data_IF_125738068062
#
_entry.id   IF_125738068062
#
_cell.length_a   1.000
_cell.length_b   1.000
_cell.length_c   1.000
_cell.angle_alpha   90.00
_cell.angle_beta   90.00
_cell.angle_gamma   90.00
#
_symmetry.space_group_name_H-M   'P 1'
#
loop_
_entity.id
_entity.type
_entity.pdbx_description
1 polymer ?
#
# COMPACT_ATOMS: atom_id res chain seq x y z
N UNK A 1 -31.68 -4.29 -0.64
CA UNK A 1 -30.64 -5.47 -0.74
C UNK A 1 -30.00 -5.58 0.56
N UNK A 2 -29.26 -4.30 0.98
CA UNK A 2 -28.70 -4.09 2.71
C UNK A 2 -30.15 -4.79 3.53
N UNK A 3 -31.13 -3.90 3.86
CA UNK A 3 -32.38 -4.73 4.81
C UNK A 3 -32.21 -6.00 4.49
N UNK A 4 -32.37 -6.65 3.50
CA UNK A 4 -32.64 -8.23 3.06
C UNK A 4 -31.63 -8.73 3.55
N UNK A 5 -30.10 -8.64 3.42
CA UNK A 5 -28.94 -9.17 3.94
C UNK A 5 -28.92 -9.22 5.62
N UNK A 6 -29.21 -8.34 6.56
CA UNK A 6 -29.31 -7.96 8.06
C UNK A 6 -30.37 -8.81 8.18
N UNK A 7 -31.35 -9.12 7.35
CA UNK A 7 -32.43 -9.91 7.98
C UNK A 7 -32.32 -11.41 7.68
N UNK A 8 -31.41 -12.10 6.54
CA UNK A 8 -30.47 -12.95 6.47
C UNK A 8 -29.67 -13.58 7.78
N UNK A 9 -28.71 -12.74 7.86
CA UNK A 9 -27.56 -12.60 9.10
C UNK A 9 -28.27 -12.96 10.26
N UNK A 10 -29.84 -11.91 10.77
CA UNK A 10 -29.77 -11.66 12.07
C UNK A 10 -30.82 -13.32 12.19
N UNK A 11 -31.68 -13.84 11.21
CA UNK A 11 -32.19 -15.14 10.63
C UNK A 11 -31.19 -16.37 11.08
N UNK A 12 -30.31 -15.97 10.99
CA UNK A 12 -28.85 -17.03 11.02
C UNK A 12 -28.03 -17.12 12.23
N UNK A 13 -28.93 -16.03 13.19
CA UNK A 13 -27.77 -15.86 14.69
C UNK A 13 -27.08 -15.09 14.74
N UNK A 14 -26.95 -13.99 13.48
CA UNK A 14 -25.48 -13.50 13.44
C UNK A 14 -25.98 -12.31 13.84
N UNK A 15 -25.51 -10.97 14.82
CA UNK A 15 -25.76 -10.10 15.18
C UNK A 15 -25.35 -8.79 13.95
N UNK A 16 -26.27 -8.32 13.41
CA UNK A 16 -26.38 -7.34 12.27
C UNK A 16 -27.05 -6.42 12.29
N UNK A 17 -26.54 -5.27 11.71
CA UNK A 17 -26.89 -3.74 11.74
C UNK A 17 -26.46 -2.98 10.49
N UNK A 18 -27.67 -2.25 9.84
CA UNK A 18 -27.48 -1.60 8.42
C UNK A 18 -26.55 -0.17 8.78
N UNK A 19 -25.74 0.24 7.83
CA UNK A 19 -25.00 1.26 8.71
C UNK A 19 -24.79 2.11 7.71
N UNK A 20 -24.63 3.13 7.43
CA UNK A 20 -24.25 4.53 6.26
C UNK A 20 -22.60 4.55 6.41
N UNK A 21 -21.87 3.91 5.31
CA UNK A 21 -20.38 4.65 5.65
C UNK A 21 -19.99 5.60 4.52
N UNK A 22 -19.34 6.92 5.46
CA UNK A 22 -19.01 8.39 4.83
C UNK A 22 -17.62 8.40 4.46
N UNK A 23 -17.37 9.15 3.47
CA UNK A 23 -16.17 9.44 2.88
C UNK A 23 -15.36 10.61 3.13
N UNK A 24 -15.92 11.58 3.83
CA UNK A 24 -15.84 12.61 4.27
C UNK A 24 -16.04 12.80 5.67
N UNK A 25 -15.01 12.91 6.78
CA UNK A 25 -15.34 13.32 7.83
C UNK A 25 -16.50 14.74 7.99
N UNK A 26 -17.40 14.81 8.58
CA UNK A 26 -18.07 15.82 8.60
C UNK A 26 -17.64 16.55 9.99
N UNK A 27 -17.21 17.84 9.75
CA UNK A 27 -16.81 18.68 11.15
C UNK A 27 -17.77 18.63 11.72
N UNK A 28 -18.98 18.70 11.14
CA UNK A 28 -20.43 19.04 11.48
C UNK A 28 -21.43 17.75 11.34
N UNK A 29 -22.04 17.77 12.97
CA UNK A 29 -22.88 16.72 12.83
C UNK A 29 -23.96 16.33 11.95
N UNK A 30 -23.79 17.67 10.76
CA UNK A 30 -24.78 17.42 9.43
C UNK A 30 -24.34 16.64 8.48
N UNK A 31 -23.81 15.20 8.30
CA UNK A 31 -23.64 14.77 7.26
C UNK A 31 -25.20 14.94 6.64
N UNK A 32 -25.10 15.41 5.04
CA UNK A 32 -26.26 14.90 4.35
C UNK A 32 -26.17 13.85 3.41
N UNK A 33 -27.28 12.96 2.88
CA UNK A 33 -27.54 11.65 2.08
C UNK A 33 -26.55 11.60 1.18
N UNK A 34 -26.34 13.27 0.73
CA UNK A 34 -25.02 12.94 -0.25
C UNK A 34 -23.73 13.12 0.18
N UNK A 35 -23.22 12.53 1.29
CA UNK A 35 -22.13 12.34 1.58
C UNK A 35 -21.70 10.76 1.85
N UNK A 36 -22.58 9.79 1.77
CA UNK A 36 -23.27 8.43 1.76
C UNK A 36 -21.98 8.25 0.59
N UNK A 37 -21.68 7.33 0.87
CA UNK A 37 -20.74 6.59 0.01
C UNK A 37 -21.14 5.17 -0.38
N UNK A 38 -21.61 4.78 0.61
CA UNK A 38 -22.33 3.06 0.67
C UNK A 38 -22.95 3.21 1.85
N UNK A 39 -23.72 2.15 1.72
CA UNK A 39 -24.40 1.24 2.42
C UNK A 39 -23.85 -0.18 2.81
N UNK A 40 -23.69 -0.43 4.36
CA UNK A 40 -23.30 -1.02 4.65
C UNK A 40 -23.76 -2.19 5.92
N UNK A 41 -23.04 -3.35 6.00
CA UNK A 41 -23.98 -4.34 7.23
C UNK A 41 -22.87 -4.41 8.61
N UNK A 42 -22.63 -3.90 9.50
CA UNK A 42 -22.07 -4.14 10.70
C UNK A 42 -22.34 -5.59 11.10
N UNK A 43 -22.12 -6.57 11.12
CA UNK A 43 -21.60 -8.22 11.76
C UNK A 43 -20.98 -8.69 12.76
N UNK A 44 -21.51 -9.06 13.37
CA UNK A 44 -20.66 -9.57 14.58
C UNK A 44 -20.68 -11.17 14.90
N UNK A 45 -19.76 -12.15 14.27
CA UNK A 45 -19.88 -13.51 14.26
C UNK A 45 -18.23 -13.65 15.61
N UNK A 46 -18.63 -14.77 16.13
CA UNK A 46 -17.36 -15.14 17.48
C UNK A 46 -16.97 -14.15 18.02
N UNK A 47 -17.32 -13.55 18.29
CA UNK A 47 -16.90 -11.94 18.73
C UNK A 47 -16.03 -11.18 18.17
N UNK A 48 -15.83 -11.58 16.78
CA UNK A 48 -15.53 -10.45 15.80
C UNK A 48 -16.15 -9.56 15.05
N UNK A 49 -16.27 -8.14 14.84
CA UNK A 49 -16.75 -7.43 14.06
C UNK A 49 -16.50 -7.11 12.50
N UNK A 50 -17.39 -7.50 12.01
CA UNK A 50 -17.44 -7.75 9.92
C UNK A 50 -18.09 -6.47 9.67
N UNK A 51 -17.82 -6.09 8.63
CA UNK A 51 -18.06 -5.04 7.91
C UNK A 51 -18.28 -5.55 6.39
N UNK A 52 -19.60 -5.70 6.07
CA UNK A 52 -19.97 -6.38 4.61
C UNK A 52 -20.68 -5.23 3.86
N UNK A 53 -19.65 -5.32 2.49
CA UNK A 53 -20.80 -4.47 1.14
C UNK A 53 -21.68 -5.36 0.60
N UNK A 54 -22.80 -4.99 0.14
CA UNK A 54 -23.53 -5.44 -0.80
C UNK A 54 -23.91 -5.42 -2.03
N UNK A 55 -22.65 -4.12 -2.52
CA UNK A 55 -22.51 -3.75 -3.81
C UNK A 55 -21.28 -4.55 -4.73
N UNK A 56 -20.35 -4.55 -3.67
CA UNK A 56 -18.75 -5.21 -4.29
C UNK A 56 -19.09 -6.26 -3.42
N UNK A 57 -18.03 -7.24 -3.88
CA UNK A 57 -18.10 -9.07 -3.28
C UNK A 57 -16.52 -8.42 -2.65
N UNK A 58 -16.02 -7.42 -2.29
CA UNK A 58 -15.30 -6.84 -1.33
C UNK A 58 -15.60 -6.46 0.15
N UNK A 59 -14.70 -6.71 0.87
CA UNK A 59 -15.03 -6.65 2.13
C UNK A 59 -14.47 -4.68 2.18
N UNK A 60 -16.28 -4.64 2.59
CA UNK A 60 -17.11 -3.24 2.80
C UNK A 60 -15.81 -1.59 2.72
N UNK A 61 -16.05 -1.12 2.26
CA UNK A 61 -15.14 0.41 1.76
C UNK A 61 -14.35 0.57 2.77
N UNK A 62 -13.28 0.32 2.41
CA UNK A 62 -12.23 0.85 2.91
C UNK A 62 -11.72 1.97 3.14
N UNK A 63 -12.47 2.98 2.04
CA UNK A 63 -12.51 4.68 2.11
C UNK A 63 -13.53 5.01 3.06
N UNK A 64 -14.15 4.58 4.05
CA UNK A 64 -14.89 5.41 4.71
C UNK A 64 -13.88 5.77 6.00
N UNK A 65 -14.65 7.22 6.60
CA UNK A 65 -14.06 7.76 7.58
C UNK A 65 -15.23 7.77 8.79
N UNK A 66 -15.75 7.26 8.75
CA UNK A 66 -16.62 7.29 9.71
C UNK A 66 -18.18 6.47 8.99
N UNK A 67 -19.39 5.68 10.12
CA UNK A 67 -20.22 4.66 9.88
C UNK A 67 -21.31 5.00 10.97
N UNK A 68 -22.43 5.06 10.36
CA UNK A 68 -23.50 5.65 11.35
C UNK A 68 -24.40 4.69 11.18
N UNK A 69 -25.11 4.07 12.32
CA UNK A 69 -25.75 3.18 12.28
C UNK A 69 -27.06 3.52 12.37
N UNK A 70 -27.87 2.91 11.41
CA UNK A 70 -29.45 2.93 10.15
C UNK A 70 -30.27 3.36 11.76
N UNK A 71 -30.24 2.27 12.35
CA UNK A 71 -31.11 1.89 14.03
C UNK A 71 -31.06 2.55 14.96
N UNK A 72 -30.13 2.93 15.28
CA UNK A 72 -29.76 3.74 16.74
C UNK A 72 -29.31 5.31 16.26
N UNK A 73 -29.01 5.56 15.04
CA UNK A 73 -27.81 6.59 14.31
C UNK A 73 -26.82 6.93 15.50
N UNK A 74 -26.57 5.63 15.46
CA UNK A 74 -24.92 5.61 16.67
C UNK A 74 -23.84 6.16 15.56
N UNK A 75 -23.26 7.07 15.90
CA UNK A 75 -21.61 7.31 14.83
C UNK A 75 -20.62 6.33 15.42
N UNK A 76 -20.22 5.61 14.82
CA UNK A 76 -18.80 5.39 15.06
C UNK A 76 -17.73 5.28 14.16
N UNK A 77 -16.65 5.68 14.95
CA UNK A 77 -15.08 6.08 14.03
C UNK A 77 -14.93 4.10 13.91
N UNK A 78 -14.38 3.79 13.01
CA UNK A 78 -13.99 2.62 12.74
C UNK A 78 -12.33 2.95 13.31
N UNK A 79 -11.27 1.99 14.27
CA UNK A 79 -9.73 1.90 13.82
C UNK A 79 -9.14 2.37 12.54
N UNK A 80 -8.42 3.50 12.85
CA UNK A 80 -7.76 4.29 11.28
C UNK A 80 -7.57 2.83 10.76
N UNK A 81 -7.75 3.03 9.74
CA UNK A 81 -6.91 1.82 8.95
C UNK A 81 -5.82 2.28 8.41
N UNK A 82 -4.84 0.86 8.24
CA UNK A 82 -3.61 0.92 7.85
C UNK A 82 -3.44 0.66 6.66
N UNK A 83 -2.86 0.90 5.62
CA UNK A 83 -2.67 0.35 4.78
C UNK A 83 -0.94 -0.08 4.52
N UNK A 84 -1.12 -1.31 5.18
CA UNK A 84 0.08 -2.03 5.44
C UNK A 84 0.97 -3.04 4.12
N UNK A 85 2.50 -2.58 3.46
CA UNK A 85 3.17 -3.36 2.81
C UNK A 85 4.11 -3.58 3.53
N UNK A 86 4.68 -5.20 3.41
CA UNK A 86 5.80 -5.57 3.67
C UNK A 86 6.10 -6.31 2.53
N UNK A 87 7.12 -6.05 1.43
CA UNK A 87 7.86 -6.84 0.43
C UNK A 87 9.50 -6.29 0.71
N UNK A 88 9.66 -7.57 0.51
CA UNK A 88 10.82 -8.55 0.57
C UNK A 88 11.29 -9.17 -1.23
N UNK A 89 12.32 -8.63 -1.93
CA UNK A 89 13.04 -9.23 -2.40
C UNK A 89 14.43 -10.08 -2.79
N UNK A 90 14.85 -11.16 -3.25
CA UNK A 90 16.24 -11.49 -2.74
C UNK A 90 16.12 -11.32 -4.49
N UNK A 91 17.17 -11.11 -4.89
CA UNK A 91 17.53 -10.65 -6.81
C UNK A 91 18.95 -11.34 -7.36
N UNK A 92 18.92 -11.94 -8.22
CA UNK A 92 20.30 -12.40 -8.75
C UNK A 92 20.15 -12.17 -10.11
N UNK A 93 20.88 -10.99 -10.07
CA UNK A 93 21.57 -10.67 -11.55
C UNK A 93 21.93 -11.40 -12.29
N UNK A 94 21.66 -11.86 -13.65
CA UNK A 94 22.54 -13.22 -13.97
C UNK A 94 23.61 -12.45 -15.55
N UNK A 95 24.85 -12.98 -15.55
CA UNK A 95 25.59 -12.59 -16.56
C UNK A 95 24.50 -12.11 -17.83
N UNK A 96 23.74 -12.31 -18.34
CA UNK A 96 23.00 -12.10 -19.05
C UNK A 96 21.70 -10.89 -19.47
N UNK A 97 22.13 -10.54 -18.22
CA UNK A 97 21.75 -8.90 -17.32
C UNK A 97 19.66 -9.20 -17.60
N UNK A 98 19.66 -10.47 -16.89
CA UNK A 98 18.39 -10.53 -16.37
C UNK A 98 18.38 -11.12 -14.69
N UNK A 99 17.32 -10.20 -14.52
CA UNK A 99 16.72 -10.52 -13.01
C UNK A 99 16.64 -11.37 -12.58
N UNK A 100 16.31 -12.56 -11.64
CA UNK A 100 16.01 -13.75 -11.34
C UNK A 100 15.29 -13.25 -9.82
N UNK A 101 14.19 -13.04 -9.53
CA UNK A 101 13.76 -12.45 -7.63
C UNK A 101 12.93 -13.51 -7.41
N UNK A 102 13.12 -14.05 -6.62
CA UNK A 102 12.63 -14.66 -5.09
C UNK A 102 11.87 -13.32 -4.17
N UNK A 103 10.39 -13.16 -4.55
CA UNK A 103 9.73 -12.03 -4.07
C UNK A 103 8.47 -12.54 -2.65
N UNK A 104 8.51 -12.13 -1.36
CA UNK A 104 7.42 -12.04 -0.48
C UNK A 104 6.89 -10.82 0.36
N UNK A 105 5.47 -11.41 -0.37
CA UNK A 105 5.18 -9.66 -0.02
C UNK A 105 3.59 -9.87 1.15
N UNK A 106 4.04 -8.84 1.64
CA UNK A 106 2.70 -8.86 3.19
C UNK A 106 2.16 -7.53 3.33
N UNK A 107 0.74 -8.01 2.98
CA UNK A 107 0.10 -6.55 2.68
C UNK A 107 -1.28 -6.95 3.46
N UNK A 108 -2.01 -5.80 4.08
CA UNK A 108 -2.93 -5.87 5.09
C UNK A 108 -4.37 -5.96 3.87
N UNK A 109 -5.13 -6.81 4.35
CA UNK A 109 -6.07 -7.01 3.72
C UNK A 109 -7.42 -6.27 3.14
N UNK A 110 -6.93 -4.95 3.84
CA UNK A 110 -7.56 -3.73 3.08
C UNK A 110 -7.07 -3.49 1.69
N UNK A 111 -6.17 -3.72 1.02
CA UNK A 111 -5.23 -3.50 -0.56
C UNK A 111 -5.91 -4.62 -1.04
N UNK A 112 -5.88 -5.52 -0.85
CA UNK A 112 -6.20 -7.08 -1.71
C UNK A 112 -8.05 -7.12 -2.07
N UNK A 113 -8.14 -7.07 -3.54
CA UNK A 113 -9.24 -7.66 -3.75
C UNK A 113 -9.34 -9.04 -3.67
N UNK A 114 -10.74 -9.29 -3.69
CA UNK A 114 -11.07 -10.79 -3.22
C UNK A 114 -11.10 -11.80 -4.81
N UNK A 115 -10.30 -11.13 -5.77
CA UNK A 115 -10.23 -11.66 -7.09
C UNK A 115 -9.09 -12.93 -7.28
N UNK A 116 -9.00 -13.73 -7.54
CA UNK A 116 -7.96 -15.03 -7.36
C UNK A 116 -6.51 -14.45 -8.76
N UNK A 117 -6.72 -13.54 -9.14
CA UNK A 117 -5.55 -13.16 -10.19
C UNK A 117 -4.88 -12.00 -9.95
N UNK A 118 -5.02 -11.44 -8.88
CA UNK A 118 -4.67 -10.62 -8.42
C UNK A 118 -3.19 -9.99 -7.95
N UNK A 119 -2.22 -11.21 -7.69
CA UNK A 119 -0.76 -11.12 -7.22
C UNK A 119 -0.12 -10.41 -8.38
N UNK A 120 -0.46 -10.89 -9.79
CA UNK A 120 0.29 -10.41 -11.17
C UNK A 120 -0.06 -9.50 -10.83
N UNK A 121 -1.02 -8.76 -10.39
CA UNK A 121 -1.00 -7.35 -11.00
C UNK A 121 -0.83 -5.94 -9.88
N UNK A 122 -0.86 -6.56 -8.97
CA UNK A 122 0.29 -6.32 -7.41
C UNK A 122 1.45 -6.18 -7.29
N UNK A 123 2.02 -6.92 -7.92
CA UNK A 123 3.64 -7.45 -8.14
C UNK A 123 4.27 -7.62 -9.36
N UNK A 124 4.39 -6.65 -9.65
CA UNK A 124 4.96 -6.66 -11.24
C UNK A 124 6.15 -7.79 -11.39
N UNK A 125 6.30 -8.37 -12.30
CA UNK A 125 7.18 -9.62 -12.61
C UNK A 125 7.20 -10.89 -12.41
N UNK A 126 6.00 -10.97 -11.13
CA UNK A 126 5.67 -12.17 -10.30
C UNK A 126 5.24 -13.15 -11.51
N UNK A 127 5.31 -14.25 -11.62
CA UNK A 127 5.12 -15.51 -12.31
C UNK A 127 4.58 -16.41 -11.59
N UNK A 128 5.41 -17.33 -10.93
CA UNK A 128 4.76 -18.81 -9.95
C UNK A 128 4.61 -18.07 -8.36
N UNK A 129 3.46 -18.03 -7.87
CA UNK A 129 3.44 -17.50 -6.56
C UNK A 129 2.14 -18.62 -6.14
N UNK A 130 2.44 -18.65 -4.48
CA UNK A 130 1.35 -18.80 -3.66
C UNK A 130 0.95 -17.60 -2.59
N UNK A 131 -0.58 -17.85 -2.70
CA UNK A 131 -1.18 -16.82 -1.99
C UNK A 131 -1.38 -17.15 -0.32
N UNK A 132 -1.59 -16.91 0.62
CA UNK A 132 -1.47 -17.43 2.13
C UNK A 132 -2.43 -16.13 2.94
N UNK A 133 -3.44 -16.59 3.16
CA UNK A 133 -4.55 -15.28 3.30
C UNK A 133 -4.25 -15.74 5.19
N UNK A 134 -4.44 -14.45 5.68
CA UNK A 134 -4.32 -14.28 6.87
C UNK A 134 -5.37 -14.18 7.55
N UNK A 135 -5.74 -13.28 8.97
CA UNK A 135 -6.76 -12.63 9.62
C UNK A 135 -6.79 -10.95 9.13
N UNK A 136 -5.54 -10.58 8.79
CA UNK A 136 -5.65 -9.14 8.79
C UNK A 136 -4.46 -9.05 7.85
N UNK A 137 -4.00 -9.64 7.34
CA UNK A 137 -3.01 -9.62 6.02
C UNK A 137 -3.10 -10.81 5.03
N UNK A 138 -2.70 -10.66 3.68
CA UNK A 138 -2.41 -12.14 3.26
C UNK A 138 -0.70 -11.39 2.71
N UNK A 139 -0.32 -13.06 2.67
CA UNK A 139 0.95 -13.05 2.11
C UNK A 139 0.99 -13.60 0.82
N UNK A 140 1.84 -13.12 -0.07
CA UNK A 140 2.29 -13.50 -1.16
C UNK A 140 3.91 -13.81 -1.52
N UNK A 141 4.50 -15.04 -2.10
CA UNK A 141 5.08 -15.47 -2.17
C UNK A 141 5.78 -16.08 -3.64
N UNK A 142 6.75 -15.96 -4.08
CA UNK A 142 6.77 -16.49 -5.22
C UNK A 142 7.93 -16.20 -6.52
N UNK A 143 8.07 -16.43 -7.30
CA UNK A 143 9.39 -16.05 -8.02
C UNK A 143 8.65 -15.26 -9.30
N UNK A 144 10.23 -14.75 -9.76
CA UNK A 144 9.61 -13.55 -10.47
C UNK A 144 10.87 -13.24 -11.17
N UNK A 145 10.82 -12.36 -12.96
CA UNK A 145 11.89 -12.30 -13.66
C UNK A 145 11.46 -10.54 -13.86
N UNK A 146 12.71 -10.14 -13.99
CA UNK A 146 13.04 -8.73 -14.82
C UNK A 146 14.15 -8.60 -15.56
N UNK A 147 14.19 -7.94 -16.83
CA UNK A 147 15.22 -7.32 -17.35
C UNK A 147 15.90 -5.92 -17.05
N UNK A 148 16.88 -5.88 -17.33
CA UNK A 148 18.18 -4.68 -17.16
C UNK A 148 17.59 -4.30 -18.83
N UNK A 149 17.56 -2.91 -18.46
CA UNK A 149 17.43 -1.47 -19.51
C UNK A 149 19.02 -1.68 -19.82
N UNK A 150 19.45 -1.45 -20.79
CA UNK A 150 20.36 -1.19 -21.31
C UNK A 150 20.99 0.47 -21.61
N UNK A 151 22.00 1.02 -21.67
CA UNK A 151 21.83 2.26 -22.53
C UNK A 151 23.60 2.65 -22.63
N UNK A 152 23.99 1.91 -23.62
CA UNK A 152 25.45 1.83 -23.96
C UNK A 152 26.01 0.93 -22.82
N UNK A 153 27.13 1.38 -21.86
CA UNK A 153 27.90 0.23 -21.02
C UNK A 153 27.04 0.23 -20.03
N UNK A 154 26.02 1.13 -19.72
CA UNK A 154 25.57 0.90 -18.43
C UNK A 154 23.98 0.31 -18.22
N UNK A 155 23.57 -0.25 -17.46
CA UNK A 155 22.45 -1.33 -16.77
C UNK A 155 21.47 -0.41 -16.20
N UNK A 156 20.55 -0.43 -15.86
CA UNK A 156 19.49 -0.08 -15.25
C UNK A 156 18.50 -1.13 -14.97
N UNK A 157 18.53 -1.27 -13.38
CA UNK A 157 17.54 -1.87 -12.89
C UNK A 157 16.38 -1.38 -12.20
N UNK A 158 15.19 -1.33 -12.08
CA UNK A 158 13.97 -1.03 -11.46
C UNK A 158 13.62 -1.69 -10.63
N UNK A 159 13.98 -0.94 -9.51
CA UNK A 159 13.35 -1.71 -8.07
C UNK A 159 11.68 -2.71 -8.37
N UNK A 160 10.82 -3.38 -7.90
CA UNK A 160 9.94 -3.61 -8.13
C UNK A 160 9.13 -3.48 -7.10
N UNK A 161 8.26 -2.22 -6.86
CA UNK A 161 7.27 -2.33 -6.19
C UNK A 161 5.66 -2.80 -6.11
N UNK A 162 5.08 -3.08 -4.87
CA UNK A 162 3.58 -2.99 -4.76
C UNK A 162 2.79 -2.13 -5.54
N UNK A 163 2.16 -2.32 -6.76
CA UNK A 163 0.90 -1.58 -7.14
C UNK A 163 -0.63 -0.56 -6.24
N UNK A 164 -0.59 -1.54 -5.31
CA UNK A 164 -1.60 -1.00 -4.34
C UNK A 164 -0.97 -0.23 -3.28
N UNK A 165 0.45 0.10 -3.14
CA UNK A 165 1.20 1.24 -2.41
C UNK A 165 0.79 2.44 -2.64
N UNK A 166 0.92 3.64 -1.56
CA UNK A 166 1.15 4.78 -2.38
C UNK A 166 1.62 5.07 -3.43
N UNK A 167 2.64 4.55 -3.78
CA UNK A 167 3.66 4.67 -5.04
C UNK A 167 3.04 4.24 -6.51
N UNK A 168 1.51 3.20 -6.37
CA UNK A 168 0.37 3.16 -7.67
C UNK A 168 -0.40 4.27 -7.70
N UNK A 169 -0.30 5.28 -6.88
CA UNK A 169 -1.16 6.35 -7.23
C UNK A 169 -0.81 7.80 -7.82
N UNK A 170 -1.83 8.10 -8.48
CA UNK A 170 -1.04 9.60 -9.15
C UNK A 170 -0.76 10.61 -8.17
N UNK A 171 0.90 11.20 -7.88
CA UNK A 171 1.40 12.25 -7.26
C UNK A 171 1.23 13.50 -7.86
N UNK A 172 0.63 13.64 -8.51
CA UNK A 172 0.85 15.18 -9.66
C UNK A 172 -0.29 15.99 -8.66
N UNK A 173 -1.42 15.12 -8.00
CA UNK A 173 -2.14 15.90 -7.17
C UNK A 173 -1.67 16.70 -5.93
N UNK A 174 -0.37 15.87 -5.45
CA UNK A 174 0.18 16.77 -4.30
C UNK A 174 1.15 17.18 -4.27
N UNK A 175 1.66 18.41 -5.41
CA UNK A 175 2.75 18.70 -5.91
C UNK A 175 2.71 20.36 -5.69
N UNK A 176 0.80 20.71 -5.49
CA UNK A 176 0.72 22.26 -5.17
C UNK A 176 0.51 22.29 -3.91
N UNK A 177 0.75 23.56 -3.43
CA UNK A 177 0.12 24.11 -2.15
C UNK A 177 -1.68 23.62 -2.07
N UNK A 178 -1.93 23.56 -0.39
CA UNK A 178 -3.21 23.17 -0.49
C UNK A 178 -3.89 24.53 0.45
N UNK A 179 -5.21 24.70 0.19
CA UNK A 179 -6.12 25.76 0.91
C UNK A 179 -7.10 25.02 1.86
N UNK A 180 -7.28 24.01 1.57
CA UNK A 180 -7.85 22.59 2.26
C UNK A 180 -7.55 21.13 2.80
N UNK A 181 -8.35 20.58 4.04
CA UNK A 181 -7.74 19.47 4.18
C UNK A 181 -7.50 18.59 2.99
N UNK A 182 -6.86 17.68 3.28
CA UNK A 182 -6.42 16.21 2.61
C UNK A 182 -6.48 15.16 4.08
N UNK A 183 -7.75 14.93 2.99
CA UNK A 183 -8.21 13.06 3.74
C UNK A 183 -7.54 12.01 3.08
N UNK A 184 -6.75 10.62 3.94
CA UNK A 184 -6.04 10.08 3.68
C UNK A 184 -6.91 8.89 3.66
N UNK A 185 -7.60 7.74 2.76
CA UNK A 185 -8.47 7.13 3.09
C UNK A 185 -7.53 5.76 4.32
N UNK A 186 -6.33 5.85 4.57
CA UNK A 186 -5.47 4.34 5.19
C UNK A 186 -4.57 5.72 5.81
N UNK A 187 -4.15 5.45 6.58
CA UNK A 187 -2.33 5.70 7.18
C UNK A 187 -1.62 4.76 6.27
N UNK A 188 -0.59 5.06 6.60
CA UNK A 188 0.60 4.26 5.54
C UNK A 188 1.64 3.78 6.07
N UNK A 189 1.92 2.55 6.12
CA UNK A 189 3.23 1.98 6.82
C UNK A 189 3.97 1.03 5.34
N UNK A 190 4.31 1.17 4.32
CA UNK A 190 5.42 0.50 3.83
C UNK A 190 6.96 0.76 3.75
N UNK A 191 6.89 -1.05 3.80
CA UNK A 191 8.26 -1.53 3.83
C UNK A 191 8.68 -2.13 2.66
N UNK A 192 10.19 -1.78 2.23
CA UNK A 192 10.57 -2.77 0.97
C UNK A 192 11.72 -3.00 1.15
N UNK A 193 12.45 -4.44 1.05
CA UNK A 193 13.35 -4.58 1.54
C UNK A 193 14.07 -5.54 0.27
N UNK A 194 15.29 -5.15 -0.09
CA UNK A 194 15.85 -5.64 -1.70
C UNK A 194 17.41 -6.02 -1.30
N UNK A 195 17.91 -7.30 -1.48
CA UNK A 195 19.29 -7.85 -1.34
C UNK A 195 19.23 -8.46 -2.87
N UNK A 196 20.34 -8.06 -3.59
CA UNK A 196 20.80 -7.64 -4.62
C UNK A 196 22.14 -8.14 -5.09
N UNK A 197 22.20 -9.49 -5.88
CA UNK A 197 23.79 -10.10 -5.88
C UNK A 197 23.78 -9.75 -7.41
N UNK A 198 25.41 -9.14 -7.46
CA UNK A 198 25.73 -8.91 -8.82
C UNK A 198 26.73 -10.08 -9.41
N UNK A 199 26.68 -9.92 -10.69
CA UNK A 199 27.85 -10.73 -11.11
C UNK A 199 29.14 -9.96 -11.37
N UNK A 200 30.12 -10.99 -11.83
CA UNK A 200 31.54 -10.64 -11.51
C UNK A 200 31.57 -9.47 -12.29
N UNK A 201 30.82 -9.33 -13.92
CA UNK A 201 31.15 -8.35 -14.97
C UNK A 201 30.27 -7.25 -14.35
N UNK A 202 29.42 -6.75 -13.51
CA UNK A 202 28.74 -5.87 -12.94
C UNK A 202 29.27 -4.98 -11.94
N UNK A 203 29.55 -3.76 -11.92
CA UNK A 203 29.56 -2.63 -10.35
C UNK A 203 28.69 -1.86 -10.32
N UNK A 204 28.19 -1.67 -9.39
CA UNK A 204 27.42 -0.49 -8.90
C UNK A 204 28.10 1.29 -9.54
N UNK A 205 26.94 1.79 -10.04
CA UNK A 205 27.44 3.22 -10.22
C UNK A 205 26.16 3.90 -9.37
N UNK A 206 25.27 3.54 -8.69
CA UNK A 206 24.30 4.37 -8.02
C UNK A 206 25.14 4.70 -6.86
N UNK A 207 25.37 5.80 -6.26
CA UNK A 207 25.90 5.91 -4.88
C UNK A 207 25.47 5.76 -3.53
N UNK A 208 26.04 4.88 -2.46
CA UNK A 208 25.69 4.26 -1.55
C UNK A 208 25.27 5.96 -0.77
N UNK A 209 23.41 5.26 -0.32
CA UNK A 209 23.34 6.77 0.62
C UNK A 209 21.92 6.38 1.55
N UNK A 210 22.52 7.13 2.73
CA UNK A 210 21.47 7.46 3.23
C UNK A 210 20.61 8.49 3.67
N UNK A 211 19.15 8.05 3.70
CA UNK A 211 18.40 9.37 3.84
C UNK A 211 17.30 9.47 4.94
N UNK A 212 17.15 10.14 5.52
CA UNK A 212 15.68 9.85 6.73
C UNK A 212 15.28 11.37 7.17
N UNK A 213 14.04 11.18 6.71
CA UNK A 213 12.78 12.35 7.25
C UNK A 213 12.04 11.84 8.42
N UNK A 214 11.91 12.58 9.06
CA UNK A 214 10.91 12.35 10.83
C UNK A 214 10.03 13.65 10.40
N UNK A 215 8.82 13.66 10.92
CA UNK A 215 8.34 14.62 11.32
C UNK A 215 7.22 14.60 11.67
N UNK A 216 6.32 15.51 12.12
CA UNK A 216 5.04 14.91 12.50
C UNK A 216 4.07 13.74 12.09
N UNK A 217 3.88 14.03 10.45
CA UNK A 217 3.36 13.56 10.08
C UNK A 217 3.45 12.09 9.97
N UNK A 218 4.80 11.58 9.52
CA UNK A 218 5.34 10.33 9.34
C UNK A 218 6.96 10.37 9.01
N UNK A 219 7.49 9.35 8.50
CA UNK A 219 8.64 9.34 8.45
C UNK A 219 8.93 8.39 6.90
N UNK A 220 10.07 9.07 6.58
CA UNK A 220 10.36 8.48 5.41
C UNK A 220 11.98 8.39 6.03
N UNK A 221 12.40 6.59 5.11
CA UNK A 221 14.01 6.21 5.08
C UNK A 221 14.24 5.67 3.82
N UNK A 222 14.96 5.90 3.25
CA UNK A 222 16.02 4.93 2.13
C UNK A 222 17.93 4.71 2.69
N UNK A 223 18.17 3.94 2.46
CA UNK A 223 19.14 2.93 2.32
C UNK A 223 19.81 2.28 1.43
N UNK A 224 21.05 2.47 0.74
CA UNK A 224 21.57 1.31 -0.21
C UNK A 224 22.93 1.57 0.45
N UNK A 225 23.14 0.00 0.83
CA UNK A 225 24.44 -0.18 1.11
C UNK A 225 24.90 -1.23 0.19
N UNK A 226 26.53 -1.48 0.09
CA UNK A 226 27.25 -2.60 -1.04
C UNK A 226 28.33 -3.40 0.18
N UNK A 227 28.30 -4.49 0.09
CA UNK A 227 29.53 -5.35 0.18
C UNK A 227 29.84 -6.25 -0.63
N UNK A 228 30.90 -6.14 -1.43
CA UNK A 228 31.78 -6.88 -2.38
C UNK A 228 30.57 -6.87 -3.36
N UNK A 229 29.98 -7.63 -4.09
CA UNK A 229 28.69 -8.09 -5.13
C UNK A 229 27.59 -8.01 -4.41
N UNK A 230 27.19 -7.88 -3.35
CA UNK A 230 26.30 -7.95 -2.67
C UNK A 230 25.69 -6.23 -2.59
N UNK A 231 24.25 -6.05 -2.57
CA UNK A 231 23.94 -4.69 -2.20
C UNK A 231 22.77 -5.17 -1.75
N UNK A 232 21.97 -4.66 -0.50
CA UNK A 232 21.19 -4.43 0.13
C UNK A 232 20.59 -2.99 0.13
N UNK A 233 19.30 -3.11 -0.05
CA UNK A 233 18.51 -1.58 0.16
C UNK A 233 17.10 -1.75 0.48
N UNK A 234 16.98 -0.62 1.19
CA UNK A 234 15.51 -0.49 2.55
C UNK A 234 15.15 0.90 1.84
N UNK A 235 13.50 0.38 1.97
CA UNK A 235 12.72 1.79 1.54
C UNK A 235 11.58 1.90 2.56
N UNK A 236 11.56 2.66 3.24
CA UNK A 236 10.15 2.62 4.40
C UNK A 236 9.46 4.16 4.18
N UNK A 237 8.39 4.19 4.40
CA UNK A 237 7.34 5.51 4.22
C UNK A 237 6.24 4.72 5.31
N UNK A 238 6.50 5.97 6.24
CA UNK A 238 5.03 5.81 7.11
C UNK A 238 4.39 7.22 7.09
N UNK A 239 2.77 6.93 6.81
CA UNK A 239 1.86 8.32 7.04
C UNK A 239 0.88 8.27 8.77
N UNK A 240 1.43 8.66 9.55
CA UNK A 240 0.53 8.10 10.82
C UNK A 240 -0.88 8.88 10.53
N UNK A 241 -1.07 10.27 10.01
CA UNK A 241 -2.87 10.92 10.19
C UNK A 241 -3.11 10.73 8.67
N UNK A 242 -4.18 10.55 8.83
CA UNK A 242 -5.43 10.42 7.78
C UNK A 242 -5.95 11.93 7.16
N UNK A 243 -6.12 12.89 8.56
CA UNK A 243 -6.60 14.17 8.22
C UNK A 243 -5.12 14.92 7.94
N UNK A 244 -4.84 15.62 7.18
CA UNK A 244 -4.12 16.97 7.13
C UNK A 244 -4.07 17.84 6.94
N UNK A 245 -4.11 19.13 7.43
CA UNK A 245 -4.19 19.84 7.24
C UNK A 245 -3.52 20.96 6.71
N UNK A 246 -4.03 22.16 6.22
CA UNK A 246 -3.05 23.19 5.27
C UNK A 246 -1.83 23.70 5.93
N UNK A 247 -1.73 23.77 7.14
CA UNK A 247 -0.42 24.38 7.85
C UNK A 247 0.71 22.62 7.94
N UNK A 248 -0.23 21.89 8.00
CA UNK A 248 0.86 20.36 7.92
C UNK A 248 0.84 20.19 6.58
N UNK A 249 0.98 20.38 5.41
CA UNK A 249 0.18 19.77 4.52
C UNK A 249 1.97 19.61 3.54
N UNK A 250 3.11 20.97 3.87
CA UNK A 250 4.22 20.93 3.55
C UNK A 250 5.20 20.15 4.43
N UNK A 251 4.90 19.12 5.49
CA UNK A 251 5.07 17.73 6.00
C UNK A 251 5.06 16.54 5.13
N UNK A 252 3.75 16.44 4.93
CA UNK A 252 3.18 15.28 4.05
C UNK A 252 3.73 15.46 2.84
N UNK A 253 3.99 16.45 2.27
CA UNK A 253 5.02 16.91 1.02
C UNK A 253 5.90 16.24 0.83
N UNK A 254 6.79 16.79 2.00
CA UNK A 254 8.67 16.61 2.27
C UNK A 254 8.56 14.78 1.82
N UNK A 255 7.56 14.37 2.71
CA UNK A 255 7.58 12.47 2.72
C UNK A 255 7.29 11.76 1.41
N UNK A 256 6.19 12.64 0.70
CA UNK A 256 5.49 12.07 -0.63
C UNK A 256 7.20 12.48 -1.67
N UNK A 257 7.11 13.60 -1.80
CA UNK A 257 8.20 14.15 -2.75
C UNK A 257 9.52 12.82 -2.78
N UNK A 258 10.22 12.70 -1.83
CA UNK A 258 11.01 11.70 -1.65
C UNK A 258 11.03 10.23 -2.12
N UNK A 259 9.54 9.82 -1.38
CA UNK A 259 9.01 8.76 -1.76
C UNK A 259 9.17 8.48 -3.17
N UNK A 260 8.68 9.40 -4.02
CA UNK A 260 8.29 9.60 -5.34
C UNK A 260 9.49 10.30 -6.34
N UNK A 261 9.95 10.56 -5.85
CA UNK A 261 11.79 10.85 -6.70
C UNK A 261 12.16 9.83 -7.83
N UNK A 262 11.86 9.68 -9.00
CA UNK A 262 12.02 9.06 -9.77
C UNK A 262 13.86 9.15 -9.86
N UNK A 263 14.33 9.59 -9.58
CA UNK A 263 15.79 9.44 -9.90
C UNK A 263 16.36 8.56 -9.16
N UNK A 264 15.78 7.72 -7.90
CA UNK A 264 16.14 6.86 -7.02
C UNK A 264 15.73 5.36 -7.31
N UNK A 265 14.68 5.48 -8.43
CA UNK A 265 14.31 4.09 -8.98
C UNK A 265 15.11 3.15 -9.68
N UNK A 266 15.92 3.71 -10.36
CA UNK A 266 16.80 2.53 -10.95
C UNK A 266 18.35 2.68 -10.21
N UNK A 267 18.66 1.28 -10.41
CA UNK A 267 19.92 1.03 -9.78
C UNK A 267 20.57 0.88 -10.88
N UNK A 268 21.74 1.60 -11.20
CA UNK A 268 22.63 1.54 -11.98
C UNK A 268 24.16 0.68 -11.89
N UNK A 269 24.13 0.05 -12.53
CA UNK A 269 25.06 -0.84 -12.83
C UNK A 269 26.35 -0.40 -14.55
N UNK A 270 27.36 -0.43 -14.07
CA UNK A 270 28.17 -0.67 -15.52
C UNK A 270 29.28 -2.01 -15.60
N UNK A 271 29.28 -2.28 -16.68
CA UNK A 271 30.32 -3.28 -17.23
C UNK A 271 31.83 -3.11 -16.76
N UNK A 272 32.08 -4.31 -15.98
CA UNK A 272 33.79 -3.73 -15.76
C UNK A 272 34.41 -4.51 -17.19
N UNK A 273 35.10 -3.72 -17.53
CA UNK A 273 35.84 -4.07 -18.87
C UNK A 273 37.18 -5.26 -18.02
#
# INVERSE_FOLDING_TARGET
>A
KVNLMTNLLRAAGIKAVPAAAYSIPSETDNCGLNAIREFVILAEADGRPYRLSVQNADPAATDCTFLVDLAEGKKSLPDPPIASIGYQASIVITPQQEADMDIKATLNNLLIPYTSNYAGTLLPGIREYTVTPGEKTTTISGKGKAGLKQEENYYFFYLPVCYKGITGKSYAYYNTSRSKNLYLPASVDENYSYDIQLPENLTLCTPIQEKKIDNPIGSFKITLTSEGSSLHIELALQIKKQLITPAEYPAFRSLITEWTDRTRKPILFKTVQ
#
